data_IF_623578405755
#
_entry.id   IF_623578405755
#
_cell.length_a   1.000
_cell.length_b   1.000
_cell.length_c   1.000
_cell.angle_alpha   90.00
_cell.angle_beta   90.00
_cell.angle_gamma   90.00
#
_symmetry.space_group_name_H-M   'P 1'
#
loop_
_entity.id
_entity.type
_entity.pdbx_description
1 polymer ?
#
# COMPACT_ATOMS: atom_id res chain seq x y z
N UNK A 1 38.66 20.02 6.55
CA UNK A 1 38.87 20.67 7.75
C UNK A 1 39.21 19.84 9.18
N UNK A 2 39.29 18.48 8.61
CA UNK A 2 40.33 17.71 10.87
C UNK A 2 41.17 17.62 10.60
N UNK A 3 42.23 17.73 9.59
CA UNK A 3 43.62 18.08 9.27
C UNK A 3 43.74 19.28 9.66
N UNK A 4 42.94 20.41 9.66
CA UNK A 4 43.34 22.21 9.86
C UNK A 4 42.93 22.05 11.08
N UNK A 5 41.86 21.67 11.94
CA UNK A 5 41.72 21.34 13.20
C UNK A 5 43.12 21.04 14.11
N UNK A 6 43.34 19.46 13.48
CA UNK A 6 44.54 19.31 13.93
C UNK A 6 45.83 20.02 13.73
N UNK A 7 46.04 20.61 13.02
CA UNK A 7 47.31 21.74 12.59
C UNK A 7 47.27 22.75 13.78
N UNK A 8 45.99 23.44 13.65
CA UNK A 8 45.56 24.66 15.18
C UNK A 8 45.73 24.13 16.29
N UNK A 9 45.30 22.93 17.17
CA UNK A 9 45.45 22.31 17.86
C UNK A 9 46.99 22.03 18.19
N UNK A 10 47.78 21.49 16.90
CA UNK A 10 48.94 21.95 17.61
C UNK A 10 49.60 23.44 17.47
N UNK A 11 49.20 24.35 17.29
CA UNK A 11 49.75 25.48 17.11
C UNK A 11 49.06 25.92 18.25
N UNK A 12 48.25 25.55 19.04
CA UNK A 12 48.10 26.40 20.06
C UNK A 12 48.63 25.42 21.33
N UNK A 13 48.72 24.04 20.89
CA UNK A 13 50.03 23.50 21.83
C UNK A 13 50.86 24.64 21.97
N UNK A 14 51.84 24.58 21.11
CA UNK A 14 53.23 25.05 20.58
C UNK A 14 53.14 27.12 21.53
N UNK A 15 52.03 27.41 20.92
CA UNK A 15 51.93 28.93 21.84
C UNK A 15 52.03 28.97 23.25
N UNK A 16 51.03 27.85 23.89
CA UNK A 16 51.04 27.46 25.25
C UNK A 16 52.25 27.61 25.73
N UNK A 17 52.77 26.30 24.98
CA UNK A 17 54.55 26.28 25.72
C UNK A 17 54.96 27.67 25.83
N UNK A 18 55.01 28.29 24.81
CA UNK A 18 55.98 29.60 24.62
C UNK A 18 55.16 30.55 25.43
N UNK A 19 54.04 30.89 26.04
CA UNK A 19 53.14 31.31 26.90
C UNK A 19 54.28 31.16 28.08
N UNK A 20 53.84 29.59 28.53
CA UNK A 20 54.12 29.45 30.25
C UNK A 20 55.87 29.76 30.05
N UNK A 21 56.18 29.25 29.40
CA UNK A 21 57.88 29.65 29.25
C UNK A 21 58.49 31.14 29.26
N UNK A 22 57.77 32.09 28.52
CA UNK A 22 58.05 33.37 29.06
C UNK A 22 57.03 33.90 29.99
N UNK A 23 56.62 33.24 30.62
CA UNK A 23 55.68 33.44 32.36
C UNK A 23 56.83 33.02 32.87
N UNK A 24 57.30 32.08 33.03
CA UNK A 24 58.70 31.81 34.20
C UNK A 24 59.92 32.43 34.13
N UNK A 25 60.07 32.93 33.02
CA UNK A 25 61.54 34.02 32.17
C UNK A 25 61.07 35.05 33.08
N UNK A 26 59.31 35.07 33.17
CA UNK A 26 59.17 36.73 33.91
C UNK A 26 59.45 36.93 35.23
N UNK A 27 58.66 35.73 35.94
CA UNK A 27 58.73 35.59 37.43
C UNK A 27 60.16 36.06 37.76
N UNK A 28 61.12 35.37 37.04
CA UNK A 28 62.70 35.21 37.19
C UNK A 28 63.25 36.11 37.26
N UNK A 29 62.64 37.71 36.57
CA UNK A 29 63.05 38.74 36.04
C UNK A 29 64.19 38.66 34.82
N UNK A 30 63.93 38.03 33.30
CA UNK A 30 64.26 37.29 32.76
C UNK A 30 63.95 37.76 31.35
N UNK A 31 62.58 38.06 31.35
CA UNK A 31 61.94 38.99 30.27
C UNK A 31 60.86 39.72 30.97
N UNK A 32 60.56 40.83 29.90
CA UNK A 32 59.83 41.94 29.73
C UNK A 32 58.22 41.74 30.19
N UNK A 33 57.31 42.09 31.06
CA UNK A 33 55.83 41.81 30.72
C UNK A 33 55.46 42.21 29.60
N UNK A 34 55.42 42.61 28.48
CA UNK A 34 55.14 43.16 27.44
C UNK A 34 55.33 41.70 26.80
N UNK A 35 56.20 41.16 26.53
CA UNK A 35 56.59 40.03 25.82
C UNK A 35 55.48 38.79 26.66
N UNK A 36 55.44 38.72 27.44
CA UNK A 36 54.01 37.76 28.23
C UNK A 36 53.03 38.37 27.63
N UNK A 37 52.67 39.56 27.84
CA UNK A 37 51.31 39.81 26.91
C UNK A 37 51.28 39.27 25.84
N UNK A 38 52.00 39.57 24.94
CA UNK A 38 52.24 39.38 23.37
C UNK A 38 51.83 38.08 22.85
N UNK A 39 52.16 37.40 24.16
CA UNK A 39 52.08 35.98 24.07
C UNK A 39 50.79 35.23 24.35
N UNK A 40 50.61 36.13 24.98
CA UNK A 40 49.01 35.44 25.72
C UNK A 40 47.85 36.17 24.56
N UNK A 41 48.43 37.38 24.24
CA UNK A 41 47.43 37.60 22.94
C UNK A 41 47.37 37.22 21.97
N UNK A 42 48.53 36.25 21.57
CA UNK A 42 49.04 35.28 20.11
C UNK A 42 48.02 33.94 20.69
N UNK A 43 48.18 33.43 21.90
CA UNK A 43 47.09 32.30 21.90
C UNK A 43 45.82 32.48 21.76
N UNK A 44 44.91 33.36 22.61
CA UNK A 44 44.19 33.85 22.91
C UNK A 44 43.32 34.25 21.28
N UNK A 45 44.32 34.74 20.18
CA UNK A 45 44.07 34.35 18.79
C UNK A 45 43.48 33.14 18.40
N UNK A 46 45.05 32.16 18.42
CA UNK A 46 44.78 30.89 18.06
C UNK A 46 43.77 29.99 18.75
N UNK A 47 43.23 30.15 19.85
CA UNK A 47 42.61 29.54 20.59
C UNK A 47 41.12 29.97 19.88
N UNK A 48 40.93 31.29 20.14
CA UNK A 48 39.18 32.01 19.24
C UNK A 48 39.20 30.90 17.59
N UNK A 49 40.16 30.97 16.33
CA UNK A 49 40.29 30.66 15.46
C UNK A 49 39.96 29.21 15.71
N UNK A 50 40.63 28.38 16.68
CA UNK A 50 40.31 27.03 16.58
C UNK A 50 38.54 26.87 16.92
N UNK A 51 38.49 27.63 18.30
CA UNK A 51 36.91 27.58 18.60
C UNK A 51 35.95 27.67 17.51
N UNK A 52 36.30 29.20 16.57
CA UNK A 52 35.26 28.88 15.71
C UNK A 52 35.33 27.98 14.40
N UNK A 53 36.09 27.40 13.95
CA UNK A 53 36.51 26.17 13.12
C UNK A 53 36.33 24.78 13.59
N UNK A 54 35.92 24.72 14.87
CA UNK A 54 34.87 23.53 16.02
C UNK A 54 33.41 23.89 15.92
N UNK A 55 32.94 24.85 16.16
CA UNK A 55 31.80 25.31 16.12
C UNK A 55 30.97 25.51 14.61
N UNK A 56 32.08 25.75 13.87
CA UNK A 56 31.54 25.67 12.43
C UNK A 56 31.08 23.95 11.84
N UNK A 57 32.23 22.99 12.64
CA UNK A 57 32.42 21.69 12.33
C UNK A 57 31.08 21.20 13.23
N UNK A 58 30.69 21.63 14.56
CA UNK A 58 29.57 21.08 14.94
C UNK A 58 27.74 21.42 14.61
N UNK A 59 27.96 22.39 13.54
CA UNK A 59 26.63 23.36 12.74
C UNK A 59 26.90 22.02 11.71
N UNK A 60 27.51 21.65 10.72
CA UNK A 60 27.93 21.18 10.06
C UNK A 60 27.37 19.83 9.91
N UNK A 61 28.08 19.42 11.39
CA UNK A 61 27.28 17.84 11.49
C UNK A 61 26.06 17.53 11.88
N UNK A 62 25.32 18.97 13.11
CA UNK A 62 24.46 19.00 13.19
C UNK A 62 22.99 19.34 11.88
N UNK A 63 23.70 19.92 10.80
CA UNK A 63 22.47 19.91 9.54
C UNK A 63 23.11 18.82 9.15
N UNK A 64 23.83 17.65 8.75
CA UNK A 64 23.94 16.55 8.44
C UNK A 64 23.05 15.53 9.05
N UNK A 65 23.06 15.60 10.18
CA UNK A 65 21.66 14.85 11.17
C UNK A 65 20.52 15.04 10.86
N UNK A 66 20.18 16.35 10.21
CA UNK A 66 18.98 17.23 10.03
C UNK A 66 18.67 16.64 8.98
N UNK A 67 19.39 16.63 7.91
CA UNK A 67 19.30 16.11 6.56
C UNK A 67 18.50 14.39 6.33
N UNK A 68 19.43 13.54 7.19
CA UNK A 68 18.95 12.47 7.20
C UNK A 68 17.74 12.24 7.55
N UNK A 69 17.69 12.92 8.60
CA UNK A 69 16.06 12.75 9.27
C UNK A 69 14.89 13.57 8.41
N UNK A 70 15.19 14.32 7.97
CA UNK A 70 14.30 14.62 6.42
C UNK A 70 14.34 13.62 5.11
N UNK A 71 15.11 13.26 5.38
CA UNK A 71 15.09 11.62 4.11
C UNK A 71 14.76 10.30 4.99
N UNK A 72 14.74 10.40 5.59
CA UNK A 72 13.84 9.21 6.55
C UNK A 72 12.35 9.73 6.70
N UNK A 73 11.89 11.22 6.89
CA UNK A 73 10.82 11.14 6.80
C UNK A 73 9.85 11.06 5.22
N UNK A 74 10.83 11.68 4.21
CA UNK A 74 9.98 11.66 2.93
C UNK A 74 9.99 10.22 2.60
N UNK A 75 11.20 9.55 2.71
CA UNK A 75 11.08 7.61 2.39
C UNK A 75 9.34 7.47 3.28
N UNK A 76 9.20 7.88 4.21
CA UNK A 76 8.01 7.19 5.23
C UNK A 76 7.12 8.03 4.73
N UNK A 77 7.13 8.98 4.60
CA UNK A 77 5.87 9.50 3.25
C UNK A 77 5.18 9.24 2.16
N UNK A 78 6.03 8.86 0.96
CA UNK A 78 6.29 8.03 0.12
C UNK A 78 5.44 6.72 0.06
N UNK A 79 6.67 6.02 1.27
CA UNK A 79 6.19 4.90 1.38
C UNK A 79 4.16 4.58 1.86
N UNK A 80 3.79 5.31 3.08
CA UNK A 80 2.08 5.53 2.82
C UNK A 80 1.49 6.70 2.06
N UNK A 81 1.81 7.38 1.21
CA UNK A 81 1.22 7.66 -0.01
C UNK A 81 0.71 6.62 -0.82
N UNK A 82 1.89 5.75 -1.32
CA UNK A 82 1.83 4.61 -1.98
C UNK A 82 1.27 3.24 -2.03
N UNK A 83 0.80 3.26 -0.41
CA UNK A 83 -0.19 2.20 -0.07
C UNK A 83 -1.35 2.35 0.32
N UNK A 84 -1.30 3.90 0.54
CA UNK A 84 -2.73 4.91 0.19
C UNK A 84 -3.42 4.71 -1.29
N UNK A 85 -2.57 4.97 -1.89
CA UNK A 85 -2.91 5.05 -3.67
C UNK A 85 -3.08 3.18 -3.94
N UNK A 86 -2.60 2.27 -3.40
CA UNK A 86 -2.54 1.09 -3.34
C UNK A 86 -4.09 0.46 -2.94
N UNK A 87 -4.15 0.73 -1.62
CA UNK A 87 -5.71 0.52 -1.15
C UNK A 87 -6.73 1.02 -1.99
N UNK A 88 -6.68 2.37 -2.25
CA UNK A 88 -7.78 2.85 -3.30
C UNK A 88 -8.01 2.34 -4.69
N UNK A 89 -7.01 2.35 -5.22
CA UNK A 89 -6.99 1.12 -6.59
C UNK A 89 -7.95 -0.27 -6.36
N UNK A 90 -7.22 -1.01 -5.43
CA UNK A 90 -7.73 -2.50 -4.77
C UNK A 90 -9.17 -2.39 -4.51
N UNK A 91 -9.18 -1.15 -3.62
CA UNK A 91 -11.13 -0.92 -2.96
C UNK A 91 -11.79 -1.04 -4.82
N UNK A 92 -11.35 0.40 -5.77
CA UNK A 92 -12.07 0.11 -6.55
C UNK A 92 -11.90 -0.90 -7.93
N UNK A 93 -10.80 -1.24 -7.74
CA UNK A 93 -10.69 -2.80 -8.20
C UNK A 93 -11.84 -3.88 -8.24
N UNK A 94 -11.95 -4.01 -7.05
CA UNK A 94 -13.10 -5.15 -6.35
C UNK A 94 -14.22 -4.66 -6.59
N UNK A 95 -14.76 -3.26 -6.28
CA UNK A 95 -16.17 -3.07 -6.77
C UNK A 95 -16.01 -2.90 -8.20
N UNK A 96 -15.54 -3.09 -9.37
CA UNK A 96 -15.60 -2.73 -10.66
C UNK A 96 -15.85 -4.88 -11.00
N UNK A 97 -14.63 -5.46 -10.61
CA UNK A 97 -15.06 -7.01 -10.50
C UNK A 97 -16.37 -7.44 -10.11
N UNK A 98 -16.70 -6.95 -8.68
CA UNK A 98 -18.09 -7.19 -8.40
C UNK A 98 -19.51 -6.60 -9.48
N UNK A 99 -18.73 -5.86 -9.80
CA UNK A 99 -19.82 -5.05 -11.07
C UNK A 99 -20.24 -6.08 -12.18
N UNK A 100 -18.78 -6.45 -13.21
CA UNK A 100 -18.58 -7.53 -14.24
C UNK A 100 -19.14 -8.44 -13.51
N UNK A 101 -19.33 -9.27 -12.68
CA UNK A 101 -19.94 -10.60 -11.95
C UNK A 101 -21.28 -10.68 -12.80
N UNK A 102 -21.81 -9.67 -11.54
CA UNK A 102 -23.39 -8.87 -12.26
C UNK A 102 -23.51 -9.55 -13.63
N UNK A 103 -22.62 -8.41 -14.16
CA UNK A 103 -22.86 -8.11 -16.05
C UNK A 103 -22.94 -9.29 -16.45
N UNK A 104 -22.28 -10.08 -16.37
CA UNK A 104 -21.75 -11.55 -16.84
C UNK A 104 -23.14 -12.43 -16.68
N UNK A 105 -23.35 -12.04 -15.29
CA UNK A 105 -24.51 -13.13 -14.80
C UNK A 105 -25.63 -12.77 -15.79
N UNK A 106 -26.40 -11.64 -16.10
CA UNK A 106 -26.77 -11.13 -16.83
C UNK A 106 -27.25 -11.26 -18.04
N UNK A 107 -25.67 -11.45 -18.62
CA UNK A 107 -25.51 -11.89 -19.99
C UNK A 107 -25.52 -13.77 -20.16
N UNK A 108 -25.14 -14.26 -19.50
CA UNK A 108 -25.69 -15.60 -18.82
C UNK A 108 -26.86 -16.01 -19.49
N UNK A 109 -27.65 -15.07 -18.44
CA UNK A 109 -29.61 -14.79 -18.38
C UNK A 109 -29.94 -15.35 -19.71
N UNK A 110 -29.59 -14.48 -20.82
CA UNK A 110 -29.96 -13.99 -22.17
C UNK A 110 -30.00 -15.37 -22.57
N UNK A 111 -29.24 -16.71 -22.19
CA UNK A 111 -29.64 -17.79 -22.95
C UNK A 111 -30.46 -19.00 -21.83
N UNK A 112 -31.59 -19.31 -22.48
CA UNK A 112 -32.33 -20.33 -21.41
C UNK A 112 -31.90 -21.64 -22.27
N UNK A 113 -31.93 -22.54 -20.33
CA UNK A 113 -31.17 -23.96 -21.26
C UNK A 113 -32.53 -24.30 -20.59
N UNK A 114 -32.88 -26.02 -21.62
CA UNK A 114 -33.68 -27.15 -20.43
C UNK A 114 -33.07 -27.58 -19.32
N UNK A 115 -33.80 -27.38 -18.46
CA UNK A 115 -33.34 -27.54 -16.49
C UNK A 115 -33.20 -29.85 -16.44
N UNK A 116 -34.19 -30.28 -17.43
CA UNK A 116 -34.32 -31.64 -17.40
C UNK A 116 -33.98 -31.88 -18.61
N UNK A 117 -33.77 -33.56 -19.18
CA UNK A 117 -34.03 -33.84 -20.58
C UNK A 117 -35.83 -34.22 -20.68
N UNK A 118 -35.97 -33.53 -21.71
CA UNK A 118 -37.80 -34.07 -21.84
C UNK A 118 -38.41 -33.50 -22.99
N UNK A 119 -39.39 -33.51 -23.56
CA UNK A 119 -40.30 -32.78 -24.48
C UNK A 119 -40.69 -31.67 -24.46
N UNK A 120 -40.65 -30.86 -25.48
CA UNK A 120 -41.62 -29.75 -25.14
C UNK A 120 -42.81 -29.63 -25.61
N UNK A 121 -43.77 -29.90 -24.88
CA UNK A 121 -45.22 -29.88 -24.50
C UNK A 121 -46.14 -28.82 -25.13
N UNK A 122 -45.56 -27.15 -24.79
CA UNK A 122 -46.03 -25.92 -25.63
C UNK A 122 -45.07 -24.66 -25.68
N UNK A 123 -45.15 -24.20 -26.35
CA UNK A 123 -44.49 -22.97 -26.79
C UNK A 123 -45.32 -21.99 -26.67
N UNK A 124 -44.45 -20.80 -25.56
CA UNK A 124 -45.74 -19.62 -25.10
C UNK A 124 -45.00 -18.29 -25.77
N UNK A 125 -44.35 -18.49 -26.51
CA UNK A 125 -43.26 -17.08 -26.96
C UNK A 125 -43.70 -16.63 -28.34
N UNK A 126 -44.00 -15.75 -28.63
CA UNK A 126 -43.95 -15.28 -30.23
C UNK A 126 -42.29 -15.10 -30.67
N UNK A 127 -42.07 -15.29 -31.78
CA UNK A 127 -41.21 -15.53 -32.14
C UNK A 127 -39.50 -14.25 -32.42
N UNK A 128 -38.97 -14.26 -33.54
CA UNK A 128 -37.54 -13.62 -33.18
C UNK A 128 -38.09 -12.01 -32.70
N UNK A 129 -37.85 -11.12 -31.96
CA UNK A 129 -38.29 -9.95 -31.87
C UNK A 129 -39.13 -9.70 -31.01
N UNK A 130 -39.32 -10.47 -30.28
CA UNK A 130 -40.39 -10.27 -29.14
C UNK A 130 -39.74 -10.26 -28.05
N UNK A 131 -40.82 -8.96 -26.99
CA UNK A 131 -39.92 -8.50 -25.84
C UNK A 131 -40.97 -9.40 -24.88
N UNK A 132 -40.12 -9.91 -23.71
CA UNK A 132 -40.07 -11.26 -22.89
C UNK A 132 -40.40 -10.18 -21.58
N UNK A 133 -41.37 -10.54 -20.96
CA UNK A 133 -41.29 -10.06 -19.30
C UNK A 133 -40.50 -11.24 -18.34
N UNK A 134 -39.99 -10.24 -17.16
CA UNK A 134 -38.74 -11.86 -16.15
C UNK A 134 -40.07 -12.78 -15.29
N UNK A 135 -39.94 -14.00 -15.69
CA UNK A 135 -40.66 -14.64 -15.22
C UNK A 135 -41.62 -15.78 -16.18
N UNK A 136 -41.93 -14.44 -17.54
CA UNK A 136 -42.88 -15.38 -18.53
C UNK A 136 -42.14 -16.68 -18.67
N UNK A 137 -43.50 -17.32 -18.71
CA UNK A 137 -43.19 -18.69 -19.55
C UNK A 137 -42.93 -18.39 -21.01
N UNK A 138 -42.51 -19.52 -21.14
CA UNK A 138 -41.61 -19.41 -22.79
C UNK A 138 -42.36 -20.98 -23.19
N UNK A 139 -41.54 -21.61 -22.27
CA UNK A 139 -41.33 -23.63 -22.85
C UNK A 139 -42.04 -24.22 -21.26
N UNK A 140 -42.95 -25.17 -21.87
CA UNK A 140 -43.12 -26.71 -21.42
C UNK A 140 -42.43 -27.46 -21.38
N UNK A 141 -41.96 -28.36 -20.50
CA UNK A 141 -41.05 -29.61 -20.62
C UNK A 141 -41.21 -30.57 -20.17
N UNK A 142 -41.50 -32.07 -20.70
CA UNK A 142 -42.01 -32.77 -19.97
C UNK A 142 -41.19 -33.87 -20.01
N UNK A 143 -40.10 -34.28 -18.44
CA UNK A 143 -39.45 -34.91 -18.80
C UNK A 143 -39.72 -36.78 -19.37
N UNK A 144 -38.26 -36.91 -19.63
CA UNK A 144 -38.08 -38.44 -20.33
C UNK A 144 -38.38 -39.66 -18.95
N UNK A 145 -38.23 -39.26 -18.10
CA UNK A 145 -37.92 -40.24 -16.60
C UNK A 145 -38.94 -39.86 -15.84
N UNK A 146 -40.35 -40.52 -15.91
CA UNK A 146 -41.33 -40.55 -14.75
C UNK A 146 -42.03 -41.65 -15.04
N UNK A 147 -42.82 -41.89 -13.97
CA UNK A 147 -44.35 -42.82 -13.67
C UNK A 147 -45.04 -41.74 -14.86
N UNK A 148 -45.30 -42.37 -16.08
CA UNK A 148 -46.64 -42.13 -16.77
C UNK A 148 -47.59 -42.68 -15.92
N UNK A 149 -48.34 -41.66 -15.38
CA UNK A 149 -49.69 -42.07 -15.24
C UNK A 149 -50.57 -41.79 -16.38
N UNK A 150 -51.49 -42.81 -16.62
CA UNK A 150 -52.66 -42.57 -17.37
C UNK A 150 -54.01 -42.44 -16.49
N UNK A 151 -54.44 -41.32 -16.97
CA UNK A 151 -55.86 -40.88 -16.22
C UNK A 151 -56.98 -41.76 -17.31
N UNK A 152 -57.51 -42.88 -17.11
CA UNK A 152 -58.67 -43.32 -17.69
C UNK A 152 -60.04 -42.70 -17.27
N UNK A 153 -60.66 -42.30 -18.02
CA UNK A 153 -62.36 -41.88 -17.87
C UNK A 153 -63.34 -43.43 -18.48
N UNK A 154 -63.85 -44.36 -17.25
CA UNK A 154 -64.45 -45.16 -17.23
C UNK A 154 -65.75 -44.63 -17.55
N UNK A 155 -66.32 -45.09 -18.57
CA UNK A 155 -68.10 -45.03 -17.81
C UNK A 155 -68.71 -45.54 -16.93
N UNK A 156 -69.31 -45.21 -16.29
CA UNK A 156 -70.50 -46.22 -14.91
C UNK A 156 -70.65 -47.30 -15.26
N UNK A 157 -71.16 -47.87 -16.73
CA UNK A 157 -71.22 -49.11 -17.12
C UNK A 157 -70.46 -50.27 -17.21
N UNK A 158 -68.94 -49.78 -17.17
CA UNK A 158 -68.48 -50.73 -17.54
C UNK A 158 -67.31 -50.86 -16.14
N UNK A 159 -67.57 -50.52 -14.66
CA UNK A 159 -67.09 -50.29 -13.88
C UNK A 159 -66.99 -51.93 -13.46
N UNK A 160 -67.68 -52.27 -13.72
CA UNK A 160 -67.93 -53.84 -12.92
C UNK A 160 -67.06 -55.22 -13.55
N UNK A 161 -66.38 -54.89 -14.68
CA UNK A 161 -65.29 -55.11 -15.65
C UNK A 161 -63.66 -55.22 -15.02
N UNK A 162 -63.44 -54.11 -13.79
CA UNK A 162 -62.32 -53.57 -13.71
C UNK A 162 -61.46 -54.24 -12.76
N UNK A 163 -60.73 -54.57 -12.80
CA UNK A 163 -59.52 -55.08 -11.53
C UNK A 163 -58.37 -54.53 -11.65
N UNK A 164 -58.08 -54.31 -10.30
CA UNK A 164 -56.38 -53.88 -10.10
C UNK A 164 -55.45 -54.40 -10.60
N UNK A 165 -54.27 -53.96 -11.04
CA UNK A 165 -53.63 -55.32 -11.78
C UNK A 165 -53.51 -55.55 -13.11
N UNK A 166 -54.98 -55.32 -13.98
CA UNK A 166 -55.06 -55.80 -15.25
C UNK A 166 -54.32 -55.42 -15.81
N UNK A 167 -53.53 -55.74 -16.86
CA UNK A 167 -52.48 -54.84 -17.54
C UNK A 167 -53.38 -54.30 -18.92
N UNK A 168 -52.72 -53.15 -18.73
CA UNK A 168 -53.24 -52.00 -19.37
C UNK A 168 -53.13 -52.34 -20.90
#
# INVERSE_FOLDING_TARGET
MESQITFQRQQVASLQETMELRSTLHEKGLTSRVSVLDAQLELARAQAQLAETLGGLARARDQVAILHQRLSELDSRLASEALTEMGQVESELAQVRESLLKQRDRVRRLTVTAPVDGLIKSIAVAGPGAVLAPGQTLFEVVPLDGRLLVEARIDPRDIGNLRLGQPA
#
